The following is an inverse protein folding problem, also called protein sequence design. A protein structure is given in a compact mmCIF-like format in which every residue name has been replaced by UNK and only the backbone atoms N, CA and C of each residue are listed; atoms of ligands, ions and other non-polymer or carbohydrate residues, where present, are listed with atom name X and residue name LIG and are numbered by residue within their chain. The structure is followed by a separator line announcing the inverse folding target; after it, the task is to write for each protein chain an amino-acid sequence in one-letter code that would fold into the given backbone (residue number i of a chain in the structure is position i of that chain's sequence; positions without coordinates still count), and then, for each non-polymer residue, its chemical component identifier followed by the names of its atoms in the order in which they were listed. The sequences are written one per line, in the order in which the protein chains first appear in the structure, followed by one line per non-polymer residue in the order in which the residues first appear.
data_IF_807101556184
#
_entry.id   IF_807101556184
#
_cell.length_a   1.000
_cell.length_b   1.000
_cell.length_c   1.000
_cell.angle_alpha   90.00
_cell.angle_beta   90.00
_cell.angle_gamma   90.00
#
_symmetry.space_group_name_H-M   'P 1'
#
loop_
_entity.id
_entity.type
_entity.pdbx_description
1 polymer ?
#
# COMPACT_ATOMS: atom_id res chain seq x y z
N UNK A 1 1.60 -2.15 -32.18
CA UNK A 1 2.28 -1.69 -30.40
C UNK A 1 1.76 -2.74 -29.46
N UNK A 2 2.91 -3.94 -29.05
CA UNK A 2 2.31 -4.81 -27.93
C UNK A 2 2.55 -4.68 -26.73
N UNK A 3 1.12 -5.01 -26.02
CA UNK A 3 1.07 -4.69 -24.74
C UNK A 3 1.36 -6.11 -24.16
N UNK A 4 1.52 -6.96 -24.93
CA UNK A 4 2.38 -8.47 -24.56
C UNK A 4 3.97 -8.81 -24.22
N UNK A 5 4.80 -8.45 -23.78
CA UNK A 5 5.52 -8.25 -23.10
C UNK A 5 6.33 -8.79 -21.33
N UNK A 6 6.23 -9.64 -21.36
CA UNK A 6 6.28 -10.10 -20.20
C UNK A 6 7.26 -9.54 -19.06
N UNK A 7 7.23 -9.15 -18.07
CA UNK A 7 8.93 -8.95 -17.42
C UNK A 7 8.85 -9.51 -15.70
N UNK A 8 9.09 -10.95 -16.24
CA UNK A 8 8.97 -11.37 -14.84
C UNK A 8 10.30 -12.27 -14.19
N UNK A 9 11.18 -10.87 -14.68
CA UNK A 9 12.62 -11.41 -14.51
C UNK A 9 13.69 -9.82 -13.72
N UNK A 10 13.36 -8.97 -14.66
CA UNK A 10 13.54 -7.60 -14.15
C UNK A 10 13.06 -6.54 -12.83
N UNK A 11 11.72 -7.09 -12.87
CA UNK A 11 10.95 -6.15 -12.27
C UNK A 11 11.01 -6.95 -10.32
N UNK A 12 11.58 -8.53 -10.28
CA UNK A 12 11.75 -9.11 -8.99
C UNK A 12 13.10 -8.93 -8.88
N UNK A 13 13.98 -8.16 -9.14
CA UNK A 13 15.03 -7.75 -8.83
C UNK A 13 15.68 -6.52 -8.32
N UNK A 14 14.48 -5.54 -9.03
CA UNK A 14 14.45 -3.94 -8.27
C UNK A 14 14.01 -3.35 -6.84
N UNK A 15 14.65 -3.26 -5.77
CA UNK A 15 14.04 -2.84 -4.75
C UNK A 15 13.20 -1.17 -4.55
N UNK A 16 12.45 -1.20 -4.16
CA UNK A 16 11.22 0.00 -4.02
C UNK A 16 10.93 0.65 -2.98
N UNK A 17 9.72 1.37 -3.00
CA UNK A 17 9.07 1.69 -1.64
C UNK A 17 7.75 1.68 -1.75
N UNK A 18 7.43 1.01 -0.81
CA UNK A 18 5.25 0.65 -1.44
C UNK A 18 4.66 1.67 -0.14
N UNK A 19 3.69 2.24 -0.71
CA UNK A 19 2.65 2.62 0.24
C UNK A 19 1.40 2.39 0.28
N UNK A 20 0.89 2.10 1.52
CA UNK A 20 -0.54 1.36 1.50
C UNK A 20 -1.69 1.96 2.53
N UNK A 21 -2.75 2.21 2.38
CA UNK A 21 -3.67 3.40 2.72
C UNK A 21 -5.11 2.00 2.78
N UNK A 22 -5.33 2.19 4.15
CA UNK A 22 -6.81 1.30 4.63
C UNK A 22 -7.38 2.43 4.95
N UNK A 23 -8.88 2.87 4.29
CA UNK A 23 -9.58 3.97 4.93
C UNK A 23 -10.76 2.94 5.67
N UNK A 24 -10.97 2.40 6.54
CA UNK A 24 -12.13 2.00 7.50
C UNK A 24 -12.86 3.39 8.11
N UNK A 25 -14.11 2.75 8.53
CA UNK A 25 -14.98 3.46 9.12
C UNK A 25 -14.63 4.43 10.43
N UNK A 26 -13.78 3.42 10.98
CA UNK A 26 -13.23 4.06 12.02
C UNK A 26 -12.02 4.51 12.22
N UNK A 27 -11.14 4.09 11.33
CA UNK A 27 -9.74 4.55 11.76
C UNK A 27 -9.04 4.66 10.01
N UNK A 28 -8.33 5.56 9.45
CA UNK A 28 -7.56 5.41 8.17
C UNK A 28 -5.79 5.51 9.07
N UNK A 29 -5.49 3.80 8.26
CA UNK A 29 -4.41 3.55 8.73
C UNK A 29 -3.09 3.80 7.60
N UNK A 30 -1.85 4.26 6.93
CA UNK A 30 -1.13 4.88 6.26
C UNK A 30 0.21 3.59 6.89
N UNK A 31 0.82 2.65 5.93
CA UNK A 31 2.06 2.23 6.38
C UNK A 31 3.17 2.35 4.85
N UNK A 32 4.38 2.59 5.07
CA UNK A 32 5.40 2.98 4.26
C UNK A 32 6.12 1.85 4.40
N UNK A 33 6.80 0.87 3.60
CA UNK A 33 7.27 -0.15 3.59
C UNK A 33 8.45 0.24 2.42
N UNK A 34 9.59 -0.41 2.32
CA UNK A 34 10.82 -0.72 1.95
C UNK A 34 10.90 -2.21 1.14
N UNK A 35 11.03 -2.58 -0.45
CA UNK A 35 10.27 -3.72 -0.89
C UNK A 35 11.78 -3.71 -1.18
N UNK A 36 12.90 -5.39 -0.77
CA UNK A 36 13.84 -5.57 -1.07
C UNK A 36 13.97 -7.18 -1.83
N UNK A 37 14.64 -7.33 -3.00
CA UNK A 37 14.07 -8.47 -3.65
C UNK A 37 14.66 -10.04 -3.15
N UNK A 38 13.93 -10.80 -2.92
CA UNK A 38 14.09 -12.20 -2.10
C UNK A 38 13.96 -13.20 -2.66
N UNK A 39 14.75 -13.89 -2.64
CA UNK A 39 15.23 -15.54 -3.44
C UNK A 39 14.19 -16.43 -3.44
N UNK A 40 13.84 -16.82 -2.28
CA UNK A 40 13.08 -17.36 -1.53
C UNK A 40 11.20 -17.36 -1.70
N UNK A 41 11.46 -16.32 -2.03
CA UNK A 41 10.56 -15.83 -3.01
C UNK A 41 9.24 -16.89 -3.73
N UNK A 42 10.76 -17.66 -4.40
CA UNK A 42 10.00 -18.29 -5.26
C UNK A 42 8.72 -19.46 -5.15
N UNK A 43 8.56 -19.77 -3.56
CA UNK A 43 8.19 -20.85 -2.81
C UNK A 43 6.51 -20.31 -2.78
N UNK A 44 6.28 -18.96 -3.27
CA UNK A 44 5.04 -18.99 -3.33
C UNK A 44 5.04 -17.89 -4.34
N UNK A 45 4.11 -17.91 -5.02
CA UNK A 45 3.53 -17.29 -6.44
C UNK A 45 3.20 -16.28 -5.93
N UNK A 46 4.15 -14.90 -6.80
CA UNK A 46 3.72 -13.38 -6.80
C UNK A 46 4.33 -12.94 -5.47
N UNK A 47 5.04 -13.99 -4.44
CA UNK A 47 6.04 -13.11 -3.77
C UNK A 47 7.07 -13.08 -3.87
N UNK A 48 7.69 -11.44 -4.23
CA UNK A 48 9.03 -11.73 -5.25
C UNK A 48 10.06 -10.67 -4.21
N UNK A 49 9.56 -9.74 -3.15
CA UNK A 49 10.36 -9.17 -2.46
C UNK A 49 9.78 -9.46 -0.83
N UNK A 50 11.20 -9.10 0.10
CA UNK A 50 10.62 -9.20 1.38
C UNK A 50 10.21 -7.54 1.79
N UNK A 51 9.46 -7.29 2.48
CA UNK A 51 9.06 -6.12 2.81
C UNK A 51 9.37 -5.56 4.81
N UNK A 52 9.98 -4.37 4.44
CA UNK A 52 10.35 -3.63 5.87
C UNK A 52 9.73 -2.90 6.07
N UNK A 53 8.49 -2.69 7.00
CA UNK A 53 8.12 -1.32 7.33
C UNK A 53 8.82 -0.04 7.98
N UNK A 54 8.57 0.70 7.45
CA UNK A 54 9.84 1.61 7.64
C UNK A 54 8.71 2.86 8.64
N UNK A 55 7.82 3.12 8.33
CA UNK A 55 6.76 4.07 8.50
C UNK A 55 5.19 3.38 9.07
N UNK A 56 4.85 3.91 9.81
CA UNK A 56 3.15 4.00 9.74
C UNK A 56 2.51 4.97 10.83
N UNK A 57 1.47 5.43 9.69
CA UNK A 57 0.68 6.84 10.56
C UNK A 57 -1.02 5.95 10.49
N UNK A 58 -1.48 6.89 11.47
CA UNK A 58 -2.73 6.62 11.20
C UNK A 58 -4.11 7.74 12.10
N UNK A 59 -4.84 7.96 11.40
CA UNK A 59 -6.01 9.00 12.20
C UNK A 59 -7.06 8.50 12.58
N UNK A 60 -7.83 9.13 13.70
CA UNK A 60 -9.61 8.59 13.60
C UNK A 60 -10.39 9.04 12.53
N UNK A 61 -10.94 8.23 11.61
CA UNK A 61 -11.63 8.04 10.72
C UNK A 61 -13.07 9.70 10.76
N UNK A 62 -13.15 9.74 9.84
CA UNK A 62 -14.02 11.01 9.34
C UNK A 62 -14.62 10.81 8.60
N UNK A 63 -15.75 11.44 7.95
CA UNK A 63 -16.44 11.07 6.70
C UNK A 63 -16.63 9.63 6.33
N UNK A 64 -16.34 8.49 6.48
CA UNK A 64 -16.69 7.69 6.60
C UNK A 64 -17.71 6.70 7.23
N UNK A 65 -18.46 6.00 6.74
CA UNK A 65 -19.62 5.16 6.98
C UNK A 65 -19.93 3.90 6.83
N UNK A 66 -19.61 3.18 6.99
CA UNK A 66 -20.10 1.34 6.26
C UNK A 66 -19.64 1.14 5.31
N UNK A 67 -18.15 1.63 5.17
CA UNK A 67 -17.09 1.57 3.77
C UNK A 67 -17.64 2.39 2.57
N UNK A 68 -18.43 3.69 3.12
CA UNK A 68 -18.87 4.76 1.98
C UNK A 68 -18.45 6.09 2.46
N UNK A 69 -18.25 7.01 1.72
CA UNK A 69 -17.40 8.23 1.90
C UNK A 69 -19.01 9.02 1.83
N UNK A 70 -19.53 9.89 3.18
CA UNK A 70 -20.60 10.03 3.53
C UNK A 70 -19.87 12.09 3.62
N UNK A 71 -18.54 12.08 4.13
CA UNK A 71 -18.31 13.36 3.79
C UNK A 71 -16.94 13.69 2.92
N UNK A 72 -16.78 14.06 1.95
CA UNK A 72 -15.67 14.10 1.41
C UNK A 72 -14.40 15.09 1.77
N UNK A 73 -14.93 16.66 2.10
CA UNK A 73 -13.90 17.16 2.94
C UNK A 73 -13.15 16.44 4.19
N UNK A 74 -13.84 15.88 5.08
CA UNK A 74 -13.41 14.97 6.07
C UNK A 74 -13.17 13.84 6.20
N UNK A 75 -12.97 12.98 4.83
CA UNK A 75 -12.59 12.32 4.46
C UNK A 75 -10.95 12.49 3.87
N UNK A 76 -11.13 13.49 3.00
CA UNK A 76 -9.81 13.90 2.65
C UNK A 76 -9.16 14.72 3.82
N UNK A 77 -9.39 15.55 4.67
CA UNK A 77 -8.62 15.80 5.94
C UNK A 77 -8.09 14.65 6.90
N UNK A 78 -8.62 13.81 6.96
CA UNK A 78 -8.28 12.28 8.09
C UNK A 78 -7.55 11.80 6.90
N UNK A 79 -7.44 11.79 5.83
CA UNK A 79 -6.30 10.59 5.45
C UNK A 79 -5.44 11.91 5.54
N UNK A 80 -5.14 12.57 4.93
CA UNK A 80 -3.86 13.77 5.02
C UNK A 80 -2.78 13.66 6.41
N UNK A 81 -4.04 13.92 7.68
CA UNK A 81 -3.28 13.35 8.79
C UNK A 81 -2.58 12.13 9.16
N UNK A 82 -2.99 10.85 8.46
CA UNK A 82 -3.08 9.57 8.41
C UNK A 82 -0.94 9.30 8.36
N UNK A 83 -0.68 9.95 7.62
CA UNK A 83 0.94 10.21 7.10
C UNK A 83 1.54 10.88 7.75
#
# INVERSE_FOLDING_TARGET
MSWLGGPGDAASRRSGTLTVLDVGSSKVCCMVAKLKPCDDGKLLRGRSHRIQVIGIGHQKSQGVKSGVVVDLDRAEHAIRLSV
#
